data_IF_367998872887
#
_entry.id   IF_367998872887
#
_cell.length_a   1.000
_cell.length_b   1.000
_cell.length_c   1.000
_cell.angle_alpha   90.00
_cell.angle_beta   90.00
_cell.angle_gamma   90.00
#
_symmetry.space_group_name_H-M   'P 1'
#
loop_
_entity.id
_entity.type
_entity.pdbx_description
1 polymer ?
#
# COMPACT_ATOMS: atom_id res chain seq x y z
N UNK A 1 -14.17 35.59 -12.90
CA UNK A 1 -14.63 34.23 -12.82
C UNK A 1 -14.38 33.47 -14.42
N UNK A 2 -15.06 33.58 -15.72
CA UNK A 2 -15.13 32.85 -16.85
C UNK A 2 -14.04 33.54 -17.53
N UNK A 3 -13.16 34.48 -17.23
CA UNK A 3 -11.85 34.73 -17.77
C UNK A 3 -10.64 34.38 -17.51
N UNK A 4 -10.89 33.76 -16.38
CA UNK A 4 -9.58 33.03 -15.68
C UNK A 4 -9.34 31.58 -15.64
N UNK A 5 -10.56 31.19 -16.15
CA UNK A 5 -10.95 29.93 -16.34
C UNK A 5 -10.32 29.78 -18.21
N UNK A 6 -10.56 30.85 -18.77
CA UNK A 6 -10.19 30.86 -20.35
C UNK A 6 -8.42 30.85 -20.55
N UNK A 7 -8.19 31.85 -19.34
CA UNK A 7 -6.74 31.76 -19.60
C UNK A 7 -6.32 30.82 -19.14
N UNK A 8 -6.53 29.83 -18.61
CA UNK A 8 -6.38 28.37 -17.63
C UNK A 8 -6.30 27.23 -19.05
N UNK A 9 -7.78 27.35 -19.68
CA UNK A 9 -7.77 26.97 -21.08
C UNK A 9 -6.83 27.25 -22.39
N UNK A 10 -5.72 28.28 -22.15
CA UNK A 10 -5.13 28.74 -23.61
C UNK A 10 -3.60 28.41 -23.02
N UNK A 11 -3.49 28.03 -22.58
CA UNK A 11 -1.70 27.17 -22.06
C UNK A 11 -1.48 26.19 -23.47
N UNK A 12 -1.17 26.14 -24.38
CA UNK A 12 -1.42 25.48 -25.48
C UNK A 12 -1.03 24.12 -25.36
N UNK A 13 -2.11 23.30 -25.82
CA UNK A 13 -2.44 21.85 -25.57
C UNK A 13 -1.09 21.76 -26.09
N UNK A 14 -0.13 21.54 -25.55
CA UNK A 14 1.26 20.55 -25.83
C UNK A 14 1.09 18.94 -25.90
N UNK A 15 0.86 18.56 -27.00
CA UNK A 15 0.79 17.05 -27.25
C UNK A 15 1.28 16.33 -26.34
N UNK A 16 1.28 16.18 -25.09
CA UNK A 16 2.13 15.96 -23.98
C UNK A 16 2.30 14.16 -24.53
N UNK A 17 3.69 13.69 -25.10
CA UNK A 17 4.40 12.32 -24.94
C UNK A 17 4.69 11.50 -24.15
N UNK A 18 4.74 10.22 -23.62
CA UNK A 18 5.26 9.35 -23.18
C UNK A 18 6.06 8.56 -23.47
N UNK A 19 7.34 8.49 -23.49
CA UNK A 19 8.25 7.43 -24.35
C UNK A 19 8.31 6.11 -22.77
N UNK A 20 8.28 5.18 -23.78
CA UNK A 20 8.45 3.79 -22.73
C UNK A 20 8.87 2.67 -23.70
N UNK A 21 9.35 1.37 -23.22
CA UNK A 21 9.86 0.27 -24.30
C UNK A 21 8.45 -0.40 -24.58
N UNK A 22 8.67 -1.07 -25.84
CA UNK A 22 7.97 -1.88 -26.83
C UNK A 22 8.61 -3.53 -26.41
N UNK A 23 7.77 -4.25 -26.51
CA UNK A 23 8.33 -5.71 -25.94
C UNK A 23 7.31 -6.42 -25.06
N UNK A 24 8.32 -6.82 -23.60
CA UNK A 24 7.81 -7.35 -22.64
C UNK A 24 7.20 -5.76 -21.41
N UNK A 25 6.33 -6.81 -20.66
CA UNK A 25 5.74 -6.00 -19.70
C UNK A 25 6.13 -5.86 -18.25
N UNK A 26 6.54 -4.63 -18.09
CA UNK A 26 6.88 -4.88 -16.47
C UNK A 26 5.88 -3.59 -15.56
N UNK A 27 5.78 -4.20 -14.24
CA UNK A 27 5.00 -3.38 -13.59
C UNK A 27 5.61 -1.67 -13.60
N UNK A 28 6.71 -1.35 -13.70
CA UNK A 28 7.61 -0.52 -13.63
C UNK A 28 6.66 0.44 -14.52
N UNK A 29 6.78 1.00 -15.77
CA UNK A 29 6.61 1.31 -16.47
C UNK A 29 5.22 1.51 -17.21
N UNK A 30 4.32 0.27 -16.69
CA UNK A 30 3.03 0.16 -16.64
C UNK A 30 2.42 1.31 -15.38
N UNK A 31 2.85 0.97 -14.27
CA UNK A 31 2.41 2.43 -12.98
C UNK A 31 2.88 3.64 -12.95
N UNK A 32 3.81 3.79 -13.91
CA UNK A 32 4.55 5.01 -14.08
C UNK A 32 3.80 5.79 -14.96
N UNK A 33 3.42 5.26 -16.13
CA UNK A 33 2.34 5.84 -17.13
C UNK A 33 1.00 5.80 -16.59
N UNK A 34 0.39 4.95 -15.88
CA UNK A 34 -0.85 5.36 -15.01
C UNK A 34 -0.68 6.81 -14.35
N UNK A 35 0.39 6.63 -13.38
CA UNK A 35 0.52 7.68 -12.47
C UNK A 35 0.37 9.08 -13.07
N UNK A 36 1.26 9.11 -14.32
CA UNK A 36 1.07 10.21 -14.99
C UNK A 36 0.09 11.28 -15.74
N UNK A 37 -0.55 9.78 -16.31
CA UNK A 37 -1.97 10.16 -17.42
C UNK A 37 -3.28 10.16 -16.06
N UNK A 38 -3.25 9.93 -15.12
CA UNK A 38 -4.67 9.80 -14.20
C UNK A 38 -4.39 10.97 -13.40
N UNK A 39 -3.23 10.76 -12.70
CA UNK A 39 -3.28 11.95 -12.10
C UNK A 39 -2.65 13.03 -12.10
N UNK A 40 -1.68 13.70 -12.75
CA UNK A 40 -1.27 15.09 -12.90
C UNK A 40 -2.05 15.54 -14.54
N UNK A 41 -2.50 16.75 -13.90
CA UNK A 41 -3.47 16.87 -15.16
C UNK A 41 -3.08 17.49 -16.37
N UNK A 42 -1.39 18.05 -16.58
CA UNK A 42 -0.68 18.50 -18.02
C UNK A 42 -0.83 17.03 -18.93
N UNK A 43 -0.76 15.57 -18.03
CA UNK A 43 -0.64 14.83 -18.81
C UNK A 43 -1.84 13.75 -19.30
N UNK A 44 -3.13 14.48 -18.92
CA UNK A 44 -4.84 13.66 -19.06
C UNK A 44 -4.81 13.32 -20.16
N UNK A 45 -4.35 13.80 -21.39
CA UNK A 45 -4.50 13.04 -22.96
C UNK A 45 -2.82 12.77 -23.52
N UNK A 46 -2.11 12.40 -22.79
CA UNK A 46 -0.66 12.44 -22.84
C UNK A 46 -0.36 11.00 -23.95
N UNK A 47 -0.37 11.42 -25.06
CA UNK A 47 0.29 9.73 -26.17
C UNK A 47 1.62 9.32 -25.62
N UNK A 48 0.94 7.86 -25.55
CA UNK A 48 2.18 6.89 -25.18
C UNK A 48 2.92 6.72 -26.64
N UNK A 49 4.00 6.65 -26.63
CA UNK A 49 4.93 6.33 -27.80
C UNK A 49 5.71 4.75 -27.21
N UNK A 50 5.78 3.35 -27.67
CA UNK A 50 6.59 2.42 -27.08
C UNK A 50 7.76 1.76 -28.05
N UNK A 51 8.66 2.50 -27.85
CA UNK A 51 9.61 2.02 -28.73
C UNK A 51 11.16 1.97 -28.15
N UNK A 52 12.38 1.56 -28.51
CA UNK A 52 13.84 1.75 -27.72
C UNK A 52 14.91 2.75 -28.70
N UNK A 53 14.08 3.22 -29.97
CA UNK A 53 14.75 3.90 -30.90
C UNK A 53 14.77 5.70 -30.37
N UNK A 54 16.57 5.62 -30.38
CA UNK A 54 16.85 6.85 -29.46
C UNK A 54 16.44 7.85 -30.55
N UNK A 55 16.15 8.22 -31.53
CA UNK A 55 15.50 9.33 -32.15
C UNK A 55 14.46 9.65 -31.93
N UNK A 56 13.26 8.97 -31.60
CA UNK A 56 12.21 8.72 -31.51
C UNK A 56 12.00 8.95 -29.74
N UNK A 57 13.07 8.23 -28.90
CA UNK A 57 12.48 8.87 -27.47
C UNK A 57 12.82 10.10 -27.30
N UNK A 58 14.24 11.14 -28.23
CA UNK A 58 14.83 12.15 -27.82
C UNK A 58 13.49 13.63 -28.40
N UNK A 59 12.12 12.97 -28.94
CA UNK A 59 11.03 13.84 -29.53
C UNK A 59 9.49 13.51 -27.79
N UNK A 60 10.10 12.53 -27.28
CA UNK A 60 9.11 12.34 -26.35
C UNK A 60 9.01 13.36 -25.27
N UNK A 61 8.22 13.85 -24.44
CA UNK A 61 7.96 14.68 -23.54
C UNK A 61 8.67 14.03 -21.95
N UNK A 62 8.27 13.14 -21.83
CA UNK A 62 8.82 12.52 -20.65
C UNK A 62 9.38 11.29 -21.23
N UNK A 63 10.16 10.33 -20.40
CA UNK A 63 10.40 9.39 -20.67
C UNK A 63 10.86 8.29 -19.61
N UNK A 64 10.49 6.76 -19.99
CA UNK A 64 10.24 5.98 -18.55
C UNK A 64 10.51 4.97 -19.17
N UNK A 65 11.51 4.09 -17.97
CA UNK A 65 11.87 3.08 -18.16
C UNK A 65 13.04 2.18 -19.23
N UNK A 66 13.81 3.20 -20.11
CA UNK A 66 14.03 3.61 -21.26
C UNK A 66 14.92 4.75 -21.52
N UNK A 67 15.63 4.33 -21.84
CA UNK A 67 17.42 5.52 -22.85
C UNK A 67 18.33 6.02 -22.08
N UNK A 68 18.42 5.31 -20.93
CA UNK A 68 19.91 5.09 -20.55
C UNK A 68 20.01 6.26 -19.25
N UNK A 69 19.09 7.35 -19.25
CA UNK A 69 19.21 8.73 -18.39
C UNK A 69 17.90 8.84 -16.78
N UNK A 70 18.59 9.24 -16.11
CA UNK A 70 17.74 10.22 -15.14
C UNK A 70 17.98 11.45 -15.20
N UNK A 71 17.58 11.67 -15.63
CA UNK A 71 17.30 13.91 -15.40
C UNK A 71 15.76 13.90 -15.19
N UNK A 72 15.68 14.55 -13.75
CA UNK A 72 14.04 14.93 -13.34
C UNK A 72 14.20 16.61 -14.26
N UNK A 73 15.13 16.88 -14.46
CA UNK A 73 14.47 18.65 -15.11
C UNK A 73 14.24 17.94 -16.53
N UNK A 74 14.58 17.16 -17.12
CA UNK A 74 14.74 16.90 -18.63
C UNK A 74 13.39 16.06 -18.81
N UNK A 75 12.46 15.58 -17.56
CA UNK A 75 11.56 14.22 -17.41
C UNK A 75 12.08 12.95 -18.16
N UNK A 76 13.22 12.67 -18.10
CA UNK A 76 13.80 11.12 -18.44
C UNK A 76 13.73 10.49 -16.70
N UNK A 77 13.07 9.51 -16.49
CA UNK A 77 13.28 8.53 -15.61
C UNK A 77 13.46 7.31 -15.87
N UNK A 78 14.57 7.02 -16.45
CA UNK A 78 15.07 5.48 -16.31
C UNK A 78 16.61 4.73 -15.45
N UNK A 79 16.43 4.05 -14.89
CA UNK A 79 17.10 3.46 -13.63
C UNK A 79 18.33 2.61 -13.94
N UNK A 80 18.23 1.83 -15.48
CA UNK A 80 18.89 1.39 -16.07
C UNK A 80 20.58 1.08 -16.33
N UNK A 81 20.97 2.46 -15.44
CA UNK A 81 22.38 3.03 -15.53
C UNK A 81 23.34 2.21 -14.63
N UNK A 82 24.72 1.94 -15.15
CA UNK A 82 25.13 1.26 -13.81
C UNK A 82 25.51 2.04 -13.16
N UNK A 83 25.84 3.28 -13.14
CA UNK A 83 25.89 4.31 -11.67
C UNK A 83 24.81 4.79 -11.49
N UNK A 84 23.43 4.70 -11.62
CA UNK A 84 22.54 4.40 -10.75
C UNK A 84 22.40 4.19 -9.68
N UNK A 85 22.08 5.02 -8.22
CA UNK A 85 22.15 4.51 -7.18
C UNK A 85 21.19 5.45 -6.70
N UNK A 86 19.97 6.09 -6.63
CA UNK A 86 19.03 7.06 -6.49
C UNK A 86 18.25 6.06 -5.77
N UNK A 87 17.78 6.23 -4.34
CA UNK A 87 16.85 6.28 -3.50
C UNK A 87 15.96 6.94 -3.00
N UNK A 88 14.94 6.45 -2.49
CA UNK A 88 13.64 7.58 -1.82
C UNK A 88 14.09 8.09 -0.69
N UNK A 89 14.02 9.23 -0.07
CA UNK A 89 14.34 9.88 1.03
C UNK A 89 14.80 9.09 2.43
N UNK A 90 15.23 8.57 3.07
CA UNK A 90 15.26 7.66 4.24
C UNK A 90 15.36 6.50 4.10
N UNK A 91 15.50 5.74 2.58
CA UNK A 91 15.22 4.44 2.15
C UNK A 91 16.49 4.09 1.67
N UNK A 92 16.79 2.72 1.33
CA UNK A 92 18.35 2.45 1.05
C UNK A 92 17.03 1.33 -0.46
N UNK A 93 16.10 1.03 -0.86
CA UNK A 93 15.85 0.59 -2.11
C UNK A 93 16.31 1.55 -3.28
N UNK A 94 16.78 1.48 -3.96
CA UNK A 94 17.32 1.65 -5.41
C UNK A 94 15.51 1.84 -6.23
N UNK A 95 15.47 3.23 -6.63
CA UNK A 95 14.25 3.66 -7.15
C UNK A 95 14.28 2.98 -8.47
N UNK A 96 12.84 2.68 -9.02
CA UNK A 96 12.49 1.80 -10.83
C UNK A 96 11.89 3.24 -11.07
N UNK A 97 11.95 3.20 -12.62
CA UNK A 97 10.74 4.36 -13.02
C UNK A 97 9.58 4.70 -12.50
N UNK A 98 8.75 4.03 -12.23
CA UNK A 98 7.84 4.49 -11.21
C UNK A 98 8.03 4.85 -9.73
N UNK A 99 9.06 4.23 -9.22
CA UNK A 99 9.80 4.92 -7.85
C UNK A 99 10.27 6.06 -8.30
N UNK A 100 10.58 6.55 -9.22
CA UNK A 100 11.41 8.44 -9.94
C UNK A 100 9.79 9.07 -10.29
N UNK A 101 9.18 8.90 -10.77
CA UNK A 101 7.98 9.41 -11.02
C UNK A 101 6.99 9.52 -9.60
N UNK A 102 6.85 8.57 -9.26
CA UNK A 102 6.50 9.05 -7.52
C UNK A 102 7.12 9.82 -6.99
N UNK A 103 8.45 9.79 -7.05
CA UNK A 103 9.18 10.82 -6.17
C UNK A 103 8.85 12.41 -6.15
N UNK A 104 8.94 12.56 -7.66
CA UNK A 104 8.81 13.68 -8.25
C UNK A 104 7.27 14.46 -8.27
N UNK A 105 6.59 13.35 -8.54
CA UNK A 105 4.76 13.77 -8.64
C UNK A 105 4.10 13.34 -7.83
N UNK A 106 4.28 12.38 -6.67
CA UNK A 106 3.49 12.02 -5.64
C UNK A 106 2.78 12.87 -4.83
N UNK A 107 3.51 13.73 -4.45
CA UNK A 107 3.06 15.11 -3.52
C UNK A 107 2.06 15.50 -4.35
N UNK A 108 2.26 16.20 -5.52
CA UNK A 108 0.99 16.52 -6.03
C UNK A 108 -0.11 15.13 -6.52
N UNK A 109 0.35 14.74 -7.06
CA UNK A 109 -1.39 13.37 -6.68
C UNK A 109 -1.89 13.23 -5.72
N UNK A 110 -1.18 13.46 -4.09
CA UNK A 110 -2.13 13.03 -2.95
C UNK A 110 -2.52 14.19 -2.70
N UNK A 111 -1.87 15.80 -2.95
CA UNK A 111 -2.02 16.86 -2.58
C UNK A 111 -3.87 17.11 -3.54
N UNK A 112 -3.56 16.58 -4.47
CA UNK A 112 -4.85 16.56 -5.52
C UNK A 112 -5.93 16.20 -4.72
N UNK A 113 -5.44 14.78 -4.38
CA UNK A 113 -6.92 13.55 -3.99
C UNK A 113 -7.18 14.24 -2.76
N UNK A 114 -6.20 15.07 -1.37
CA UNK A 114 -6.61 15.32 -0.43
C UNK A 114 -7.51 17.31 -0.46
N UNK A 115 -7.45 17.55 -1.98
CA UNK A 115 -7.88 18.92 -2.04
C UNK A 115 -7.61 20.12 -1.26
N UNK A 116 -6.60 19.71 -1.11
CA UNK A 116 -5.58 20.99 -1.00
C UNK A 116 -4.65 21.09 -1.91
N UNK A 117 -3.82 22.70 -2.22
CA UNK A 117 -3.18 23.30 -3.37
C UNK A 117 -1.73 23.28 -2.22
N UNK A 118 -1.20 23.05 -0.88
CA UNK A 118 -0.04 22.67 -0.57
C UNK A 118 0.47 21.37 -0.47
N UNK A 119 1.45 21.19 -1.54
CA UNK A 119 2.35 20.22 -1.79
C UNK A 119 3.19 20.28 -0.69
N UNK A 120 3.60 21.10 -0.07
CA UNK A 120 4.17 20.74 1.47
C UNK A 120 3.73 20.09 2.83
N UNK A 121 2.17 20.55 3.05
CA UNK A 121 0.93 20.30 3.76
C UNK A 121 1.50 19.31 4.91
N UNK A 122 2.02 19.02 6.00
CA UNK A 122 2.56 17.37 6.56
C UNK A 122 1.78 16.45 6.41
N UNK A 123 0.35 16.64 6.44
CA UNK A 123 -0.50 15.42 5.72
C UNK A 123 -0.49 14.61 4.72
N UNK A 124 0.17 16.00 3.87
CA UNK A 124 0.44 15.28 2.53
C UNK A 124 1.88 14.31 2.47
N UNK A 125 2.84 14.79 2.95
CA UNK A 125 3.91 14.24 3.30
C UNK A 125 3.61 12.78 3.91
N UNK A 126 2.93 12.97 5.64
CA UNK A 126 2.54 11.35 5.53
C UNK A 126 2.18 10.30 4.73
N UNK A 127 0.88 10.77 3.87
CA UNK A 127 0.39 10.30 3.20
C UNK A 127 1.77 9.54 2.08
N UNK A 128 2.72 10.40 1.42
CA UNK A 128 3.57 10.22 0.44
C UNK A 128 4.24 9.04 1.14
N UNK A 129 5.15 9.27 2.01
CA UNK A 129 5.55 7.99 2.81
C UNK A 129 5.21 6.90 2.89
N UNK A 130 3.89 6.94 3.39
CA UNK A 130 2.84 6.09 3.20
C UNK A 130 2.64 5.20 2.20
N UNK A 131 2.35 5.68 0.88
CA UNK A 131 2.09 5.13 -0.02
C UNK A 131 3.42 4.49 -0.33
N UNK A 132 4.73 5.17 -0.33
CA UNK A 132 5.70 4.70 -0.89
C UNK A 132 5.97 3.07 -0.41
N UNK A 133 6.24 3.00 1.34
CA UNK A 133 6.49 2.34 2.07
C UNK A 133 5.64 0.97 1.87
N UNK A 134 4.53 1.06 1.81
CA UNK A 134 3.08 0.19 1.52
C UNK A 134 2.75 -0.32 0.40
N UNK A 135 3.38 0.65 -0.94
CA UNK A 135 3.01 0.02 -2.45
C UNK A 135 4.37 0.04 -2.99
N UNK A 136 4.69 1.49 -3.53
CA UNK A 136 6.00 1.59 -4.66
C UNK A 136 7.33 1.08 -4.41
N UNK A 137 7.95 0.85 -3.03
CA UNK A 137 9.30 0.32 -2.64
C UNK A 137 9.09 -1.10 -3.03
N UNK A 138 8.01 -1.84 -3.08
CA UNK A 138 7.82 -3.31 -3.26
C UNK A 138 8.33 -3.44 -4.66
N UNK A 139 7.64 -2.47 -5.14
CA UNK A 139 7.60 -2.56 -6.74
C UNK A 139 9.07 -1.94 -7.54
N UNK A 140 9.46 -1.25 -6.64
CA UNK A 140 11.33 -0.65 -7.06
C UNK A 140 12.11 -1.86 -6.26
N UNK A 141 11.40 -2.62 -5.83
CA UNK A 141 12.49 -3.50 -5.22
C UNK A 141 12.42 -5.20 -6.09
N UNK A 142 11.31 -5.53 -6.58
CA UNK A 142 10.73 -6.08 -7.18
C UNK A 142 12.02 -6.02 -8.60
N UNK A 143 11.76 -4.98 -9.43
CA UNK A 143 12.38 -4.55 -10.38
C UNK A 143 13.46 -4.21 -10.54
N UNK A 144 14.13 -3.71 -9.63
CA UNK A 144 15.75 -3.96 -8.89
C UNK A 144 16.53 -5.11 -8.67
N UNK A 145 15.56 -6.29 -8.77
CA UNK A 145 15.94 -7.57 -8.49
C UNK A 145 16.39 -7.79 -7.03
N UNK A 146 15.61 -6.77 -6.33
CA UNK A 146 15.87 -6.69 -4.76
C UNK A 146 14.95 -7.99 -3.84
N UNK A 147 16.17 -8.75 -3.49
CA UNK A 147 15.33 -9.67 -2.40
C UNK A 147 15.50 -8.99 -1.00
N UNK A 148 13.68 -9.59 -0.17
CA UNK A 148 13.76 -9.24 0.77
C UNK A 148 14.22 -9.30 2.15
N UNK A 149 15.02 -10.46 2.26
CA UNK A 149 16.19 -11.17 2.46
C UNK A 149 17.86 -11.18 1.68
N UNK A 150 18.20 -11.12 2.87
CA UNK A 150 20.19 -11.17 2.20
C UNK A 150 20.05 -12.62 1.74
N UNK A 151 20.31 -13.18 0.50
CA UNK A 151 20.34 -14.68 -0.13
C UNK A 151 21.13 -15.31 0.56
N UNK A 152 22.45 -14.78 0.80
CA UNK A 152 23.39 -15.54 1.47
C UNK A 152 22.93 -16.02 2.86
N UNK A 153 22.51 -14.58 3.65
CA UNK A 153 22.51 -14.80 5.56
C UNK A 153 21.48 -16.07 5.29
N UNK A 154 19.93 -16.37 4.78
CA UNK A 154 18.97 -16.77 4.33
C UNK A 154 19.29 -18.97 3.82
N UNK A 155 20.70 -18.70 3.24
CA UNK A 155 21.01 -19.34 3.17
C UNK A 155 22.48 -20.36 4.21
N UNK A 156 22.79 -19.30 4.38
CA UNK A 156 23.96 -19.88 5.47
C UNK A 156 22.90 -20.11 6.74
N UNK A 157 22.08 -19.67 7.02
CA UNK A 157 20.83 -19.82 8.05
C UNK A 157 20.04 -21.04 7.79
N UNK A 158 20.26 -21.84 7.03
CA UNK A 158 19.40 -22.77 6.32
C UNK A 158 17.99 -23.03 5.85
N UNK A 159 17.30 -22.01 6.04
CA UNK A 159 16.03 -21.27 6.09
C UNK A 159 14.96 -21.23 4.27
N UNK A 160 14.75 -21.99 4.24
CA UNK A 160 13.99 -22.17 3.08
C UNK A 160 12.29 -21.48 3.03
N UNK A 161 11.74 -21.48 2.00
CA UNK A 161 10.47 -21.20 1.87
C UNK A 161 9.41 -21.96 2.33
N UNK A 162 8.37 -22.16 2.95
CA UNK A 162 7.34 -22.79 3.03
C UNK A 162 6.57 -23.25 1.92
N UNK A 163 6.58 -22.36 1.26
CA UNK A 163 5.43 -22.25 0.21
C UNK A 163 5.78 -21.32 -0.96
N UNK A 164 5.53 -21.52 -2.43
CA UNK A 164 5.91 -20.15 -3.71
C UNK A 164 4.91 -19.37 -3.23
N UNK A 165 4.99 -17.95 -3.64
CA UNK A 165 3.88 -16.68 -3.42
C UNK A 165 4.30 -15.97 -4.74
N UNK A 166 5.16 -16.56 -5.88
CA UNK A 166 5.41 -15.36 -7.02
C UNK A 166 4.56 -15.71 -8.17
N UNK A 167 3.46 -16.36 -7.80
CA UNK A 167 1.97 -16.14 -8.71
C UNK A 167 1.50 -14.94 -8.17
N UNK A 168 1.38 -14.34 -7.19
CA UNK A 168 0.82 -13.16 -6.69
C UNK A 168 1.86 -12.06 -6.10
N UNK A 169 1.98 -10.84 -6.85
CA UNK A 169 2.78 -9.82 -6.50
C UNK A 169 2.27 -8.90 -7.65
N UNK A 170 3.21 -7.68 -7.36
CA UNK A 170 2.83 -6.39 -8.45
C UNK A 170 3.09 -6.65 -9.72
N UNK A 171 4.50 -7.22 -9.88
CA UNK A 171 5.13 -7.54 -10.97
C UNK A 171 3.93 -8.42 -12.03
N UNK A 172 4.18 -9.90 -10.77
CA UNK A 172 2.67 -11.34 -11.96
C UNK A 172 1.46 -10.54 -12.22
N UNK A 173 1.20 -9.63 -12.21
CA UNK A 173 -0.38 -9.05 -12.19
C UNK A 173 -0.07 -8.48 -13.20
N UNK A 174 0.52 -7.72 -13.81
CA UNK A 174 1.30 -7.26 -15.36
C UNK A 174 1.76 -7.97 -15.92
N UNK A 175 2.86 -8.89 -15.23
CA UNK A 175 3.56 -9.94 -16.20
C UNK A 175 2.18 -10.79 -16.82
N UNK A 176 1.24 -11.08 -16.36
CA UNK A 176 0.36 -12.08 -16.66
C UNK A 176 -0.50 -10.78 -18.19
N UNK A 177 -0.61 -10.37 -18.11
CA UNK A 177 -1.07 -9.25 -19.47
C UNK A 177 0.04 -9.48 -20.71
N UNK A 178 1.25 -9.89 -21.06
CA UNK A 178 1.97 -9.89 -22.00
C UNK A 178 1.19 -11.18 -22.78
N UNK A 179 1.96 -11.24 -23.82
CA UNK A 179 1.57 -12.24 -24.78
C UNK A 179 1.87 -13.43 -24.64
N UNK A 180 1.14 -14.31 -24.47
CA UNK A 180 1.65 -15.99 -24.67
C UNK A 180 2.80 -15.97 -25.45
N UNK A 181 3.86 -17.22 -25.37
CA UNK A 181 4.65 -17.10 -26.53
C UNK A 181 4.15 -17.87 -27.71
N UNK A 182 2.82 -18.78 -27.63
CA UNK A 182 2.62 -19.15 -28.77
C UNK A 182 0.95 -18.44 -29.28
N UNK A 183 0.54 -17.06 -29.18
CA UNK A 183 -0.20 -15.75 -29.38
C UNK A 183 0.10 -15.70 -30.83
N UNK A 184 -0.82 -15.81 -31.39
CA UNK A 184 -0.83 -15.69 -33.13
C UNK A 184 0.11 -14.26 -33.06
N UNK A 185 0.62 -13.65 -33.74
CA UNK A 185 1.36 -12.26 -34.00
C UNK A 185 0.91 -11.80 -35.55
N UNK A 186 0.68 -10.15 -35.55
CA UNK A 186 0.03 -10.07 -36.78
C UNK A 186 1.91 -9.91 -37.73
N UNK A 187 1.32 -10.59 -39.31
CA UNK A 187 2.66 -10.36 -39.91
C UNK A 187 3.04 -9.25 -40.27
N UNK A 188 2.09 -8.04 -40.40
CA UNK A 188 2.39 -6.96 -40.31
C UNK A 188 3.26 -6.50 -39.20
N UNK A 189 4.05 -5.56 -39.14
CA UNK A 189 4.99 -5.03 -38.07
C UNK A 189 4.01 -4.24 -37.07
N UNK A 190 3.56 -3.24 -38.01
CA UNK A 190 2.71 -1.90 -37.68
C UNK A 190 1.33 -2.44 -36.92
N UNK A 191 0.84 -3.24 -37.24
CA UNK A 191 -0.44 -3.90 -36.79
C UNK A 191 -0.40 -4.88 -35.16
N UNK A 192 1.11 -5.63 -35.42
CA UNK A 192 2.27 -5.99 -34.51
C UNK A 192 1.60 -5.43 -32.92
N UNK A 193 2.72 -4.36 -33.32
CA UNK A 193 3.01 -3.26 -32.57
C UNK A 193 1.95 -2.73 -31.69
N UNK A 194 1.15 -1.99 -32.80
CA UNK A 194 -0.35 -1.61 -31.80
C UNK A 194 -0.89 -2.80 -31.32
N UNK A 195 -1.15 -3.97 -31.94
CA UNK A 195 -1.83 -5.09 -31.08
C UNK A 195 -1.17 -5.44 -29.48
N UNK A 196 0.47 -4.96 -30.03
CA UNK A 196 1.23 -5.06 -28.08
C UNK A 196 0.91 -3.75 -27.05
N UNK A 197 0.61 -2.74 -28.19
CA UNK A 197 0.27 -1.63 -27.27
C UNK A 197 -1.11 -1.75 -26.40
N UNK A 198 -2.05 -1.99 -27.31
CA UNK A 198 -3.52 -2.38 -26.85
C UNK A 198 -3.27 -3.57 -25.40
N UNK A 199 -2.63 -4.10 -24.97
CA UNK A 199 -2.41 -5.12 -24.12
C UNK A 199 -1.70 -4.58 -23.21
N UNK A 200 -0.55 -3.66 -23.41
CA UNK A 200 0.08 -2.63 -22.20
C UNK A 200 -0.92 -1.74 -21.69
N UNK A 201 -2.14 -0.78 -22.80
CA UNK A 201 -2.29 -0.37 -22.18
C UNK A 201 -4.13 -0.90 -20.85
N UNK A 202 -4.23 -1.75 -21.17
CA UNK A 202 -5.05 -2.95 -20.02
C UNK A 202 -3.88 -3.35 -18.88
N UNK A 203 -2.58 -3.51 -19.12
CA UNK A 203 -1.88 -3.69 -18.43
C UNK A 203 -1.12 -2.23 -17.14
N UNK A 204 -1.50 -1.41 -17.93
CA UNK A 204 -1.33 0.21 -17.24
C UNK A 204 -2.24 0.30 -16.69
N UNK A 205 -3.31 0.13 -16.72
CA UNK A 205 -4.68 0.25 -16.09
C UNK A 205 -4.80 -0.40 -15.28
N UNK A 206 -4.73 -1.93 -15.19
CA UNK A 206 -4.41 -2.86 -13.93
C UNK A 206 -3.66 -2.28 -12.76
N UNK A 207 -2.59 -2.38 -13.17
CA UNK A 207 -2.14 -1.89 -11.89
C UNK A 207 -2.07 -0.75 -11.33
N UNK A 208 -2.59 0.05 -12.13
CA UNK A 208 -3.16 1.69 -12.17
C UNK A 208 -4.16 2.04 -10.97
N UNK A 209 -5.16 0.33 -10.90
CA UNK A 209 -6.48 0.48 -10.19
C UNK A 209 -5.90 0.07 -8.58
N UNK A 210 -4.82 -0.50 -8.66
CA UNK A 210 -4.69 -1.20 -7.57
C UNK A 210 -3.95 -0.12 -6.79
N UNK A 211 -2.73 0.83 -7.66
CA UNK A 211 -2.40 2.00 -7.45
C UNK A 211 -3.72 3.42 -6.86
N UNK A 212 -4.52 3.30 -7.28
CA UNK A 212 -5.80 4.21 -7.14
C UNK A 212 -6.82 3.40 -6.03
N UNK A 213 -6.74 2.49 -5.74
CA UNK A 213 -7.51 2.23 -4.60
C UNK A 213 -6.73 2.19 -3.26
N UNK A 214 -5.22 2.14 -3.32
CA UNK A 214 -4.32 2.38 -1.88
C UNK A 214 -4.72 3.74 -1.72
N UNK A 215 -4.34 4.61 -3.20
CA UNK A 215 -4.30 6.26 -2.81
C UNK A 215 -5.72 6.65 -2.30
N UNK A 216 -6.41 5.75 -2.44
CA UNK A 216 -8.17 6.27 -1.93
C UNK A 216 -8.11 5.57 -0.43
N UNK A 217 -7.65 4.72 -0.26
CA UNK A 217 -7.71 3.82 0.95
C UNK A 217 -6.59 5.20 2.07
N UNK A 218 -5.29 5.42 1.79
CA UNK A 218 -4.65 6.36 2.63
C UNK A 218 -5.40 7.59 2.84
N UNK A 219 -5.85 7.92 1.66
CA UNK A 219 -6.67 9.67 1.78
C UNK A 219 -8.01 9.54 2.72
N UNK A 220 -9.12 8.45 2.34
CA UNK A 220 -10.01 8.55 3.03
C UNK A 220 -10.54 7.74 3.84
N UNK A 221 -9.82 6.48 4.37
CA UNK A 221 -10.15 5.63 5.32
C UNK A 221 -8.53 5.70 6.43
N UNK A 222 -7.06 5.56 5.84
CA UNK A 222 -6.18 5.27 6.60
C UNK A 222 -5.66 6.73 7.81
N UNK A 223 -5.92 7.90 7.00
CA UNK A 223 -5.57 8.83 7.39
C UNK A 223 -6.64 9.56 8.63
N UNK A 224 -7.69 9.41 8.07
CA UNK A 224 -9.19 9.65 9.28
C UNK A 224 -8.77 8.80 10.35
N UNK A 225 -8.36 7.46 10.27
CA UNK A 225 -8.28 6.69 11.30
C UNK A 225 -7.64 7.05 12.55
N UNK A 226 -6.35 7.74 11.60
CA UNK A 226 -5.35 8.44 12.90
C UNK A 226 -6.12 8.94 14.12
N UNK A 227 -7.04 9.83 14.19
CA UNK A 227 -7.55 10.79 15.17
C UNK A 227 -8.81 9.52 16.13
N UNK A 228 -9.01 8.97 15.40
CA UNK A 228 -10.02 7.50 16.23
C UNK A 228 -8.98 7.36 17.28
N UNK A 229 -7.59 6.78 16.90
CA UNK A 229 -6.94 5.29 17.59
C UNK A 229 -6.13 6.37 18.24
N UNK A 230 -5.90 7.90 18.41
CA UNK A 230 -5.38 9.00 19.22
C UNK A 230 -5.97 9.08 20.24
N UNK A 231 -7.26 9.51 19.91
CA UNK A 231 -8.04 9.51 20.96
C UNK A 231 -8.26 8.08 21.97
N UNK A 232 -8.19 7.01 21.01
CA UNK A 232 -8.80 5.91 21.96
C UNK A 232 -7.28 4.92 22.62
N UNK A 233 -6.07 6.02 22.25
CA UNK A 233 -4.56 5.53 22.59
C UNK A 233 -4.87 6.32 24.00
N UNK A 234 -5.13 7.77 24.22
CA UNK A 234 -4.90 8.36 25.30
C UNK A 234 -5.64 8.38 26.11
N UNK A 235 -7.26 7.83 25.97
CA UNK A 235 -8.16 7.28 27.15
C UNK A 235 -8.11 6.06 27.66
N UNK A 236 -7.21 5.37 26.70
CA UNK A 236 -6.65 3.70 27.48
C UNK A 236 -6.60 3.13 28.63
N UNK A 237 -5.89 4.05 29.33
CA UNK A 237 -5.73 4.32 30.91
C UNK A 237 -7.02 4.53 31.88
N UNK A 238 -7.92 5.29 31.48
CA UNK A 238 -9.94 4.72 32.23
C UNK A 238 -9.81 3.67 31.34
N UNK A 239 -10.22 2.71 30.51
CA UNK A 239 -10.15 1.44 30.69
C UNK A 239 -9.70 0.47 31.58
N UNK A 240 -8.23 0.34 31.50
CA UNK A 240 -7.61 -0.41 32.00
C UNK A 240 -6.22 0.29 32.56
N UNK A 241 -6.04 0.62 33.74
CA UNK A 241 -5.36 1.59 34.38
C UNK A 241 -3.72 0.81 33.87
N UNK A 242 -3.78 -0.37 33.82
CA UNK A 242 -1.76 -0.60 33.23
C UNK A 242 -1.78 -0.18 31.38
N UNK A 243 -2.86 0.52 30.98
CA UNK A 243 -2.70 0.84 29.43
C UNK A 243 -2.85 -0.22 28.59
N UNK A 244 -2.87 -1.29 28.56
CA UNK A 244 -3.15 -2.06 27.54
C UNK A 244 -3.74 -3.15 27.08
N UNK A 245 -5.46 -2.00 27.07
CA UNK A 245 -6.70 -2.60 26.11
C UNK A 245 -6.56 -1.07 25.82
N UNK A 246 -7.16 -1.29 24.39
CA UNK A 246 -7.66 0.51 23.40
C UNK A 246 -8.49 0.19 23.27
N UNK A 247 -9.71 0.78 23.31
CA UNK A 247 -11.20 0.29 22.61
C UNK A 247 -11.20 1.72 21.67
N UNK A 248 -11.64 1.20 20.51
CA UNK A 248 -12.73 2.04 19.18
C UNK A 248 -13.96 2.17 19.37
N UNK A 249 -13.83 2.91 20.23
CA UNK A 249 -15.79 3.37 20.38
C UNK A 249 -16.71 3.53 18.82
N UNK A 250 -17.15 2.82 18.66
CA UNK A 250 -18.12 2.99 17.53
C UNK A 250 -18.18 2.22 16.72
N UNK A 251 -16.66 2.08 15.57
CA UNK A 251 -16.73 1.23 15.01
C UNK A 251 -14.96 0.51 14.57
N UNK A 252 -14.72 -0.11 13.90
CA UNK A 252 -13.53 -1.01 13.63
C UNK A 252 -12.80 0.24 12.63
N UNK A 253 -11.35 0.61 12.65
CA UNK A 253 -10.67 1.84 12.25
C UNK A 253 -9.58 0.83 11.82
N UNK A 254 -8.54 1.30 10.82
CA UNK A 254 -7.56 0.89 10.24
C UNK A 254 -6.20 1.19 11.65
N UNK A 255 -6.12 0.68 12.24
CA UNK A 255 -5.59 0.82 13.84
C UNK A 255 -3.88 0.69 13.71
N UNK A 256 -3.25 -0.25 12.95
CA UNK A 256 -1.81 -0.85 13.53
C UNK A 256 -1.03 0.08 13.18
N UNK A 257 -1.08 0.52 11.77
CA UNK A 257 -0.08 1.45 11.84
C UNK A 257 0.20 2.48 12.50
N UNK A 258 -1.01 3.07 13.46
CA UNK A 258 -1.04 4.38 14.47
C UNK A 258 -0.86 4.20 15.42
N UNK A 259 -1.34 3.22 16.04
CA UNK A 259 -0.90 2.09 17.01
C UNK A 259 0.31 2.20 17.57
N UNK A 260 1.44 1.60 16.28
CA UNK A 260 2.40 1.53 16.16
C UNK A 260 3.97 2.72 16.45
N UNK A 261 3.12 3.54 16.18
CA UNK A 261 3.50 4.92 16.18
C UNK A 261 3.81 5.62 17.37
N UNK A 262 2.18 5.30 17.94
CA UNK A 262 2.20 5.55 18.99
C UNK A 262 2.56 5.65 20.77
N UNK A 263 2.93 4.15 20.12
CA UNK A 263 4.12 3.33 20.87
C UNK A 263 5.42 3.42 21.07
N UNK A 264 6.16 3.84 19.85
CA UNK A 264 7.20 4.50 20.19
C UNK A 264 7.95 5.30 21.26
N UNK A 265 7.46 6.12 21.84
CA UNK A 265 7.84 6.68 22.97
C UNK A 265 7.18 6.01 24.38
N UNK A 266 6.49 4.60 24.55
CA UNK A 266 5.67 3.84 25.43
C UNK A 266 6.71 3.13 25.97
N UNK A 267 6.46 2.77 27.45
CA UNK A 267 7.21 1.80 28.15
C UNK A 267 6.47 0.55 27.70
N UNK A 268 7.24 -0.73 27.34
CA UNK A 268 6.70 -1.89 27.04
C UNK A 268 5.90 -2.56 27.82
N UNK A 269 5.39 -2.31 29.11
CA UNK A 269 4.69 -2.61 29.83
C UNK A 269 3.52 -1.90 29.99
N UNK A 270 3.44 -0.55 29.29
CA UNK A 270 2.27 -0.14 29.25
C UNK A 270 1.82 -0.25 27.48
N UNK A 271 2.68 -1.07 26.36
CA UNK A 271 1.79 -0.94 24.99
C UNK A 271 1.07 -1.92 25.19
N UNK A 272 -0.03 -1.85 24.27
CA UNK A 272 -1.30 -1.99 24.05
C UNK A 272 -0.92 -4.08 23.49
N UNK A 273 -1.79 -4.73 23.80
CA UNK A 273 -2.17 -6.16 23.76
C UNK A 273 -3.45 -6.45 23.36
N UNK A 274 -4.61 -5.78 23.30
CA UNK A 274 -5.69 -6.25 22.79
C UNK A 274 -6.35 -4.70 22.05
N UNK A 275 -7.07 -4.72 20.76
CA UNK A 275 -7.71 -3.87 20.50
C UNK A 275 -9.13 -4.04 20.45
N UNK A 276 -10.16 -3.44 21.38
CA UNK A 276 -11.75 -3.97 21.38
C UNK A 276 -12.66 -2.89 20.25
N UNK A 277 -13.38 -3.48 19.41
CA UNK A 277 -14.03 -2.94 18.69
C UNK A 277 -15.16 -3.46 18.21
N UNK A 278 -16.56 -2.50 18.24
CA UNK A 278 -17.78 -3.28 17.88
C UNK A 278 -17.54 -3.92 16.27
N UNK A 279 -17.81 -4.88 15.60
CA UNK A 279 -18.12 -5.85 14.73
C UNK A 279 -18.98 -4.58 13.32
N UNK A 280 -20.13 -3.93 13.96
CA UNK A 280 -20.75 -2.90 13.12
C UNK A 280 -20.94 -1.49 13.93
N UNK A 281 -21.16 0.11 13.13
CA UNK A 281 -21.64 0.94 14.25
C UNK A 281 -22.93 0.41 14.44
N UNK A 282 -23.68 -0.14 14.89
CA UNK A 282 -24.90 -0.46 15.81
C UNK A 282 -24.81 -0.80 17.15
N UNK A 283 -25.85 -0.38 17.94
CA UNK A 283 -26.07 0.07 19.60
C UNK A 283 -25.86 -1.51 19.99
N UNK A 284 -26.42 -2.56 18.83
CA UNK A 284 -26.47 -4.33 19.42
C UNK A 284 -25.67 -5.06 18.36
N UNK A 285 -24.16 -4.54 18.21
CA UNK A 285 -22.80 -5.22 17.35
C UNK A 285 -22.34 -6.06 18.69
N UNK A 286 -21.88 -6.83 17.68
CA UNK A 286 -21.35 -7.92 18.53
C UNK A 286 -19.98 -7.13 18.84
N UNK A 287 -18.79 -7.04 19.48
CA UNK A 287 -17.89 -7.19 19.86
C UNK A 287 -16.30 -8.08 19.92
N UNK A 288 -15.26 -7.12 18.95
CA UNK A 288 -14.57 -7.85 18.85
C UNK A 288 -13.38 -7.97 19.97
N UNK A 289 -12.52 -8.60 20.10
CA UNK A 289 -11.16 -8.82 21.18
C UNK A 289 -10.04 -9.24 20.21
N UNK A 290 -9.24 -8.61 19.54
CA UNK A 290 -7.97 -8.54 18.51
C UNK A 290 -6.70 -8.05 19.16
N UNK A 291 -5.72 -8.96 19.17
CA UNK A 291 -4.48 -9.16 19.69
C UNK A 291 -3.72 -8.35 18.82
N UNK A 292 -2.78 -7.73 19.22
CA UNK A 292 -1.74 -6.66 19.05
C UNK A 292 -0.52 -7.90 18.52
N UNK A 293 -0.57 -7.72 17.11
CA UNK A 293 0.84 -8.23 16.59
C UNK A 293 1.87 -7.97 17.22
N UNK A 294 3.28 -8.44 17.70
CA UNK A 294 4.31 -8.27 18.03
C UNK A 294 5.22 -7.40 16.98
N UNK A 295 4.76 -7.44 15.64
CA UNK A 295 5.27 -6.52 14.63
C UNK A 295 3.94 -6.27 13.43
N UNK A 296 3.73 -5.23 12.41
CA UNK A 296 2.92 -4.96 11.68
C UNK A 296 2.44 -6.13 10.84
N UNK A 297 3.26 -6.92 10.35
CA UNK A 297 3.18 -8.63 9.42
C UNK A 297 3.38 -9.37 10.22
N UNK A 298 3.53 -9.40 11.47
CA UNK A 298 3.14 -10.83 12.14
C UNK A 298 2.57 -11.67 12.26
N UNK A 299 2.38 -12.96 12.35
CA UNK A 299 1.24 -13.57 12.40
C UNK A 299 1.03 -13.73 13.84
N UNK A 300 2.23 -13.59 15.24
CA UNK A 300 2.14 -13.71 16.24
C UNK A 300 1.84 -12.62 17.29
N UNK A 301 0.89 -13.07 17.82
CA UNK A 301 0.19 -11.62 18.83
C UNK A 301 1.27 -11.77 20.01
N UNK A 302 1.41 -10.24 20.35
CA UNK A 302 1.79 -9.93 22.08
C UNK A 302 1.30 -10.67 22.78
N UNK A 303 0.07 -10.93 23.46
CA UNK A 303 -0.03 -12.11 23.70
C UNK A 303 -1.56 -12.58 22.93
N UNK A 304 -1.29 -14.01 22.72
CA UNK A 304 -2.67 -14.55 21.84
C UNK A 304 -3.41 -14.44 23.07
N UNK A 305 -5.08 -15.04 23.12
CA UNK A 305 -6.21 -15.15 24.03
C UNK A 305 -6.02 -16.18 24.40
N UNK A 306 -6.25 -16.76 25.85
CA UNK A 306 -5.99 -18.28 26.53
C UNK A 306 -6.40 -19.67 25.73
N UNK A 307 -5.34 -20.14 26.25
CA UNK A 307 -5.04 -21.74 24.69
C UNK A 307 -6.09 -22.67 25.26
N UNK A 308 -7.13 -22.31 26.45
CA UNK A 308 -8.37 -23.03 26.83
C UNK A 308 -9.35 -22.53 26.10
N UNK A 309 -9.34 -21.39 25.55
CA UNK A 309 -10.27 -20.37 24.79
C UNK A 309 -10.81 -20.87 23.29
N UNK A 310 -9.48 -21.05 23.07
CA UNK A 310 -9.00 -21.20 21.44
C UNK A 310 -10.13 -22.39 20.89
N UNK A 311 -10.80 -21.97 19.46
CA UNK A 311 -11.29 -22.89 18.78
C UNK A 311 -13.03 -23.08 19.72
N UNK A 312 -12.75 -22.80 20.32
CA UNK A 312 -14.51 -23.03 21.66
C UNK A 312 -15.47 -21.60 20.92
N UNK A 313 -16.76 -21.82 20.80
CA UNK A 313 -17.87 -21.07 20.61
C UNK A 313 -19.17 -20.60 21.54
N UNK A 314 -19.86 -19.53 21.18
CA UNK A 314 -21.10 -19.87 21.60
C UNK A 314 -21.04 -20.61 23.56
N UNK A 315 -21.91 -21.03 23.75
CA UNK A 315 -22.15 -21.21 25.11
C UNK A 315 -21.23 -22.25 25.81
N UNK A 316 -20.48 -22.91 24.52
CA UNK A 316 -19.22 -23.58 25.50
C UNK A 316 -18.08 -22.24 25.96
N UNK A 317 -17.84 -21.66 24.86
CA UNK A 317 -16.67 -20.77 25.29
C UNK A 317 -16.88 -19.98 26.43
N UNK A 318 -18.17 -19.48 26.43
CA UNK A 318 -18.91 -19.04 27.69
C UNK A 318 -19.20 -19.61 28.62
N UNK A 319 -19.22 -21.01 29.11
CA UNK A 319 -18.82 -21.94 30.51
C UNK A 319 -17.08 -21.95 30.76
N UNK A 320 -16.41 -22.24 29.51
CA UNK A 320 -15.01 -22.25 29.45
C UNK A 320 -14.40 -20.80 30.52
N UNK A 321 -14.47 -20.29 29.55
CA UNK A 321 -13.92 -18.92 29.88
C UNK A 321 -14.64 -18.13 31.04
N UNK A 322 -15.71 -18.52 31.52
CA UNK A 322 -16.60 -17.81 32.93
C UNK A 322 -16.95 -16.53 32.65
N UNK A 323 -17.32 -16.03 31.21
CA UNK A 323 -17.62 -15.07 30.77
C UNK A 323 -18.75 -15.17 30.09
N UNK A 324 -20.28 -14.47 30.17
CA UNK A 324 -21.03 -14.57 29.25
C UNK A 324 -21.58 -13.60 27.85
N UNK A 325 -21.70 -14.60 27.16
CA UNK A 325 -22.25 -14.24 25.65
C UNK A 325 -20.58 -14.34 24.66
N UNK A 326 -20.36 -15.55 25.29
CA UNK A 326 -19.08 -15.69 24.18
C UNK A 326 -20.04 -15.28 22.66
N UNK A 327 -18.85 -15.35 21.88
CA UNK A 327 -19.58 -15.50 20.24
C UNK A 327 -18.21 -16.65 19.75
N UNK A 328 -16.80 -16.49 19.60
CA UNK A 328 -15.57 -17.17 19.35
C UNK A 328 -14.48 -16.67 19.63
N UNK A 329 -13.67 -17.88 19.78
CA UNK A 329 -12.37 -17.79 20.08
C UNK A 329 -11.10 -18.61 18.83
N UNK A 330 -10.70 -17.80 17.93
CA UNK A 330 -9.70 -18.41 16.79
C UNK A 330 -9.02 -19.45 17.60
N UNK A 331 -8.92 -20.49 16.69
CA UNK A 331 -7.98 -21.66 17.23
C UNK A 331 -6.34 -21.09 17.58
N UNK A 332 -5.93 -20.58 16.45
CA UNK A 332 -4.50 -19.74 16.68
C UNK A 332 -4.68 -18.29 18.04
N UNK A 333 -6.08 -18.17 18.72
CA UNK A 333 -5.78 -17.33 18.86
C UNK A 333 -5.76 -15.75 19.53
N UNK A 334 -5.40 -15.39 17.72
CA UNK A 334 -5.33 -13.58 17.45
C UNK A 334 -6.39 -13.52 17.70
N UNK A 335 -7.65 -13.34 17.85
CA UNK A 335 -8.66 -12.77 17.77
C UNK A 335 -10.30 -13.69 18.62
N UNK A 336 -10.82 -13.02 19.12
CA UNK A 336 -12.41 -13.41 19.56
C UNK A 336 -12.98 -12.82 19.32
N UNK A 337 -14.79 -12.78 19.74
CA UNK A 337 -15.56 -11.95 20.13
C UNK A 337 -16.32 -12.52 21.28
N UNK A 338 -17.27 -11.28 21.41
CA UNK A 338 -18.54 -11.22 22.64
C UNK A 338 -19.77 -10.84 22.44
N UNK A 339 -21.06 -11.26 22.76
CA UNK A 339 -21.98 -10.47 22.54
C UNK A 339 -22.02 -8.74 22.68
N UNK A 340 -21.58 -8.83 24.05
CA UNK A 340 -21.83 -7.25 24.35
C UNK A 340 -19.54 -6.52 24.48
N UNK A 341 -20.08 -5.07 25.25
CA UNK A 341 -18.16 -4.72 25.03
C UNK A 341 -18.04 -5.05 26.52
N UNK A 342 -18.82 -4.98 27.57
CA UNK A 342 -18.80 -5.83 28.47
C UNK A 342 -18.31 -6.77 28.63
N UNK A 343 -18.66 -7.89 28.26
CA UNK A 343 -17.92 -9.34 28.04
C UNK A 343 -16.86 -9.21 26.97
N UNK A 344 -16.31 -8.32 26.21
CA UNK A 344 -15.39 -8.55 25.40
C UNK A 344 -14.39 -7.51 26.49
N UNK A 345 -14.57 -6.93 27.17
CA UNK A 345 -13.90 -6.13 27.97
C UNK A 345 -13.42 -7.10 29.27
N UNK A 346 -13.95 -7.83 29.98
CA UNK A 346 -14.09 -8.96 30.98
C UNK A 346 -12.89 -10.03 30.34
N UNK A 347 -13.48 -10.61 28.93
CA UNK A 347 -12.21 -11.16 27.75
C UNK A 347 -10.92 -11.16 27.86
N UNK A 348 -10.69 -9.06 27.54
CA UNK A 348 -9.25 -8.94 27.28
C UNK A 348 -8.82 -8.50 28.54
N UNK A 349 -9.19 -8.40 30.01
CA UNK A 349 -8.99 -8.20 31.15
C UNK A 349 -8.38 -9.73 31.63
N UNK A 350 -9.28 -10.77 31.50
CA UNK A 350 -8.71 -12.44 32.04
C UNK A 350 -8.10 -13.26 31.19
N UNK A 351 -7.92 -12.28 29.78
CA UNK A 351 -6.52 -12.59 29.07
C UNK A 351 -5.22 -11.90 29.59
N UNK A 352 -5.21 -10.26 29.67
CA UNK A 352 -3.75 -9.91 30.27
C UNK A 352 -3.32 -10.69 32.33
N UNK A 353 -4.23 -11.24 32.67
CA UNK A 353 -3.86 -11.68 34.02
C UNK A 353 -3.38 -12.99 33.03
#
# INVERSE_FOLDING_TARGET
MAAVLEQAAKRLKTDITIGTHNGHFHADEALAVHMLRTHIPAYANARLVRTRDPATLATCHTVVDVGGEYDAAANRFDHHQRTFNTTFPGRETKLSSAGLVYMHFGREMISRKLGTSDHTDPTVNMVYEKIYTSFIEALDAHDNGISVYDPAKVAEAGLEKRFSDSGFNLGAMVGRLNPNWNDEIPSDPVAAQAAEDERFETASARIGEEFDRDLDYFAKSWLPARSVVETAFNERKAVDPSGRILVLKGQSAPWKDHLYTLEETVPENEKVVYVLYPEKPAPDAKWRVQCVPVTKDSFQSRKPLPEAWRGFRDEELSGISGIPGGVFVHAAGFIGGNKSYEGALAMAKKALD
#
